data_IF_847483982618
#
_entry.id   IF_847483982618
#
_cell.length_a   1.000
_cell.length_b   1.000
_cell.length_c   1.000
_cell.angle_alpha   90.00
_cell.angle_beta   90.00
_cell.angle_gamma   90.00
#
_symmetry.space_group_name_H-M   'P 1'
#
loop_
_entity.id
_entity.type
_entity.pdbx_description
1 polymer ?
#
# COMPACT_ATOMS: atom_id res chain seq x y z
N UNK A 1 3.13 13.82 -0.80
CA UNK A 1 2.95 12.94 -1.75
C UNK A 1 4.02 12.36 -2.89
N UNK A 2 4.37 11.19 -2.50
CA UNK A 2 5.18 10.59 -3.08
C UNK A 2 5.81 11.10 -5.08
N UNK A 3 4.71 10.82 -5.59
CA UNK A 3 5.58 11.08 -7.12
C UNK A 3 4.90 12.74 -7.39
N UNK A 4 4.09 13.63 -7.09
CA UNK A 4 4.41 14.64 -6.96
C UNK A 4 5.43 15.95 -7.19
N UNK A 5 6.58 15.30 -6.88
CA UNK A 5 8.03 16.04 -6.88
C UNK A 5 8.54 15.23 -9.03
N UNK A 6 8.03 14.36 -9.15
CA UNK A 6 8.15 13.38 -10.72
C UNK A 6 7.49 14.28 -11.42
N UNK A 7 6.44 14.32 -11.27
CA UNK A 7 5.59 14.58 -12.54
C UNK A 7 4.35 15.29 -12.16
N UNK A 8 4.09 15.97 -11.07
CA UNK A 8 3.02 17.26 -10.54
C UNK A 8 2.05 16.04 -10.02
N UNK A 9 1.68 15.31 -10.26
CA UNK A 9 0.63 14.56 -9.84
C UNK A 9 -0.53 14.26 -10.21
N UNK A 10 -1.25 14.66 -11.30
CA UNK A 10 -2.66 14.71 -12.15
C UNK A 10 -2.99 13.58 -12.04
N UNK A 11 -2.60 12.57 -12.01
CA UNK A 11 -3.17 11.19 -12.56
C UNK A 11 -5.12 11.37 -12.68
N UNK A 12 -5.36 11.93 -13.73
CA UNK A 12 -6.34 12.46 -14.22
C UNK A 12 -6.53 13.53 -15.70
N UNK A 13 -6.68 12.96 -16.80
CA UNK A 13 -6.68 13.48 -18.12
C UNK A 13 -7.37 14.96 -18.21
N UNK A 14 -8.58 15.07 -17.18
CA UNK A 14 -9.15 15.98 -17.36
C UNK A 14 -8.14 17.62 -16.33
N UNK A 15 -7.46 16.84 -15.50
CA UNK A 15 -6.88 17.72 -14.68
C UNK A 15 -5.25 17.94 -15.58
N UNK A 16 -4.61 17.45 -15.97
CA UNK A 16 -3.57 16.99 -17.14
C UNK A 16 -4.04 17.93 -18.25
N UNK A 17 -5.03 18.15 -18.42
CA UNK A 17 -5.63 18.70 -19.96
C UNK A 17 -5.87 20.30 -19.35
N UNK A 18 -6.45 20.30 -18.46
CA UNK A 18 -6.85 22.08 -17.65
C UNK A 18 -5.64 22.61 -17.87
N UNK A 19 -4.66 22.08 -16.69
CA UNK A 19 -3.41 22.48 -16.30
C UNK A 19 -2.44 22.89 -17.74
N UNK A 20 -2.37 22.05 -18.86
CA UNK A 20 -1.46 22.14 -19.86
C UNK A 20 -2.14 23.09 -20.54
N UNK A 21 -3.56 23.77 -20.98
CA UNK A 21 -4.18 24.36 -21.29
C UNK A 21 -4.20 26.22 -20.82
N UNK A 22 -3.93 25.77 -19.41
CA UNK A 22 -3.95 27.04 -18.80
C UNK A 22 -2.49 27.72 -18.83
N UNK A 23 -1.49 26.66 -18.97
CA UNK A 23 -0.16 27.22 -19.13
C UNK A 23 0.20 27.05 -20.80
N UNK A 24 -0.55 27.31 -21.45
CA UNK A 24 -0.24 27.78 -22.73
C UNK A 24 0.71 28.41 -23.38
N UNK A 25 0.62 29.88 -22.44
CA UNK A 25 1.95 30.56 -22.72
C UNK A 25 3.58 30.01 -22.40
N UNK A 26 3.45 29.14 -21.62
CA UNK A 26 5.06 28.44 -21.14
C UNK A 26 5.37 27.09 -21.58
N UNK A 27 4.26 26.46 -22.92
CA UNK A 27 4.19 25.24 -23.27
C UNK A 27 2.90 24.87 -23.51
N UNK A 28 2.78 23.71 -24.37
CA UNK A 28 1.50 22.86 -24.46
C UNK A 28 1.64 21.62 -25.20
N UNK A 29 0.85 20.67 -24.78
CA UNK A 29 0.73 19.12 -25.73
C UNK A 29 1.38 18.03 -24.85
N UNK A 30 1.86 18.58 -23.53
CA UNK A 30 2.19 17.68 -22.76
C UNK A 30 1.09 16.73 -22.34
N UNK A 31 0.11 17.29 -22.12
CA UNK A 31 -1.41 16.73 -22.10
C UNK A 31 -1.41 15.02 -22.29
N UNK A 32 -1.07 15.18 -23.64
CA UNK A 32 -1.29 14.16 -24.58
C UNK A 32 -0.87 12.63 -23.77
N UNK A 33 0.80 13.06 -23.48
CA UNK A 33 1.43 12.33 -23.18
C UNK A 33 0.53 11.52 -21.43
N UNK A 34 0.70 12.47 -21.04
CA UNK A 34 -0.06 11.88 -19.10
C UNK A 34 -1.25 11.75 -19.89
N UNK A 35 -2.38 11.78 -20.47
CA UNK A 35 -3.65 11.18 -20.80
C UNK A 35 -3.05 9.64 -21.01
N UNK A 36 -2.39 9.66 -22.06
CA UNK A 36 -1.97 8.43 -22.72
C UNK A 36 -1.54 7.42 -21.31
N UNK A 37 -0.77 7.90 -20.65
CA UNK A 37 -0.35 7.13 -19.28
C UNK A 37 -0.99 7.02 -17.80
N UNK A 38 -2.35 7.67 -17.76
CA UNK A 38 -3.00 7.59 -17.31
C UNK A 38 -3.97 6.72 -17.77
N UNK A 39 -4.68 6.45 -18.79
CA UNK A 39 -5.29 5.55 -19.41
C UNK A 39 -4.66 4.10 -19.28
N UNK A 40 -2.86 4.20 -19.25
CA UNK A 40 -2.75 2.71 -19.04
C UNK A 40 -2.95 2.24 -17.76
N UNK A 41 -2.65 3.54 -17.10
CA UNK A 41 -3.04 2.99 -15.42
C UNK A 41 -4.41 2.52 -15.00
N UNK A 42 -5.29 2.52 -15.82
CA UNK A 42 -7.15 2.49 -15.62
C UNK A 42 -6.90 1.44 -15.94
N UNK A 43 -6.31 0.59 -17.56
CA UNK A 43 -5.88 -0.64 -17.58
C UNK A 43 -5.44 -1.30 -16.71
N UNK A 44 -4.53 -1.22 -16.34
CA UNK A 44 -3.82 -1.69 -15.38
C UNK A 44 -4.26 -2.36 -14.52
N UNK A 45 -5.26 -1.19 -13.80
CA UNK A 45 -6.31 -1.06 -12.52
C UNK A 45 -7.47 -2.30 -12.84
N UNK A 46 -8.27 -2.27 -13.70
CA UNK A 46 -8.95 -3.42 -14.35
C UNK A 46 -8.53 -4.57 -14.29
N UNK A 47 -7.26 -4.90 -15.02
CA UNK A 47 -6.21 -6.44 -14.97
C UNK A 47 -6.26 -6.83 -13.62
N UNK A 48 -6.04 -5.71 -12.50
CA UNK A 48 -5.80 -5.96 -11.04
C UNK A 48 -6.84 -6.69 -10.68
N UNK A 49 -7.83 -5.75 -10.55
CA UNK A 49 -8.97 -5.80 -9.72
C UNK A 49 -9.14 -7.28 -10.09
N UNK A 50 -9.92 -7.51 -11.92
CA UNK A 50 -9.85 -9.06 -12.60
C UNK A 50 -9.40 -9.79 -11.68
N UNK A 51 -7.71 -9.86 -11.50
CA UNK A 51 -7.27 -10.83 -10.75
C UNK A 51 -7.27 -11.05 -9.14
N UNK A 52 -7.55 -10.19 -8.52
CA UNK A 52 -7.93 -10.40 -7.31
C UNK A 52 -9.52 -10.91 -6.81
N UNK A 53 -10.37 -10.13 -8.27
CA UNK A 53 -11.88 -10.57 -8.24
C UNK A 53 -11.92 -11.27 -9.38
N UNK A 54 -11.94 -12.53 -10.19
CA UNK A 54 -12.29 -13.21 -10.71
C UNK A 54 -13.86 -13.73 -11.04
N UNK A 55 -14.03 -13.57 -9.97
CA UNK A 55 -15.63 -14.40 -9.83
C UNK A 55 -16.32 -12.62 -10.00
N UNK A 56 -15.88 -11.48 -10.08
CA UNK A 56 -16.60 -10.07 -10.33
C UNK A 56 -16.69 -10.05 -11.51
N UNK A 57 -16.28 -10.88 -12.77
CA UNK A 57 -16.09 -10.70 -13.98
C UNK A 57 -16.93 -11.13 -14.64
N UNK A 58 -17.96 -10.07 -14.96
CA UNK A 58 -18.70 -10.61 -16.35
C UNK A 58 -20.22 -10.10 -15.74
N UNK A 59 -21.56 -9.83 -16.69
CA UNK A 59 -23.03 -9.41 -15.79
C UNK A 59 -23.73 -10.46 -15.06
N UNK A 60 -22.71 -11.83 -15.60
CA UNK A 60 -23.04 -12.67 -13.87
C UNK A 60 -22.36 -12.35 -12.70
N UNK A 61 -21.88 -11.24 -12.35
CA UNK A 61 -20.67 -11.58 -11.38
C UNK A 61 -22.02 -11.51 -9.76
N UNK A 62 -21.26 -12.35 -8.94
CA UNK A 62 -21.87 -12.82 -7.70
C UNK A 62 -20.73 -13.10 -6.77
N UNK A 63 -21.20 -12.53 -5.67
CA UNK A 63 -20.03 -12.26 -4.34
C UNK A 63 -19.62 -13.72 -3.63
N UNK A 64 -18.62 -13.98 -3.73
CA UNK A 64 -17.73 -15.29 -2.96
C UNK A 64 -17.97 -14.72 -1.73
N UNK A 65 -18.40 -15.95 -1.11
CA UNK A 65 -18.31 -16.51 0.22
C UNK A 65 -16.66 -16.66 0.94
N UNK A 66 -16.04 -17.17 -0.13
CA UNK A 66 -14.39 -17.06 0.32
C UNK A 66 -13.39 -17.43 -0.76
N UNK A 67 -12.66 -16.04 -0.55
CA UNK A 67 -11.55 -15.54 -2.06
C UNK A 67 -10.60 -16.89 -1.90
N UNK A 68 -10.28 -17.26 -3.44
CA UNK A 68 -8.99 -18.37 -3.41
C UNK A 68 -8.09 -17.94 -3.09
N UNK A 69 -6.55 -18.88 -2.36
CA UNK A 69 -5.58 -18.40 -2.17
C UNK A 69 -4.72 -17.84 -3.36
N UNK A 70 -4.92 -17.69 -4.44
CA UNK A 70 -4.55 -16.42 -5.55
C UNK A 70 -4.59 -15.34 -5.25
N UNK A 71 -5.88 -15.31 -5.29
CA UNK A 71 -6.42 -13.63 -4.91
C UNK A 71 -6.29 -12.90 -3.78
N UNK A 72 -6.22 -14.12 -2.43
CA UNK A 72 -5.35 -13.47 -1.49
C UNK A 72 -4.01 -13.02 -1.43
N UNK A 73 -2.88 -13.74 -2.10
CA UNK A 73 -1.80 -13.72 -2.79
C UNK A 73 -1.30 -12.42 -3.27
N UNK A 74 -2.16 -12.65 -4.30
CA UNK A 74 -2.30 -10.73 -5.32
C UNK A 74 -2.98 -9.95 -4.47
N UNK A 75 -3.70 -10.02 -3.35
CA UNK A 75 -3.92 -8.67 -2.80
C UNK A 75 -3.25 -8.35 -1.96
N UNK A 76 -1.95 -8.84 -0.99
CA UNK A 76 -1.24 -9.50 -0.56
C UNK A 76 0.10 -8.46 -1.28
N UNK A 77 0.44 -8.93 -2.55
CA UNK A 77 1.35 -8.52 -2.96
C UNK A 77 1.01 -6.90 -3.58
N UNK A 78 -0.44 -6.60 -4.07
CA UNK A 78 -0.59 -5.54 -4.33
C UNK A 78 -0.46 -3.91 -2.99
N UNK A 79 -0.86 -4.48 -2.13
CA UNK A 79 -1.14 -3.90 -0.94
C UNK A 79 0.32 -3.23 -0.53
N UNK A 80 1.09 -4.46 -0.26
CA UNK A 80 2.72 -4.78 0.04
C UNK A 80 3.79 -3.78 -1.27
N UNK A 81 3.29 -3.83 -1.91
CA UNK A 81 3.73 -3.37 -3.62
C UNK A 81 3.60 -1.83 -3.04
N UNK A 82 2.28 -0.98 -2.51
CA UNK A 82 1.96 0.37 -2.53
C UNK A 82 2.15 0.64 -1.63
N UNK A 83 2.76 0.22 -0.66
CA UNK A 83 3.07 0.58 0.86
C UNK A 83 4.13 1.12 0.60
N UNK A 84 5.06 0.23 -0.09
CA UNK A 84 6.79 0.61 0.12
C UNK A 84 7.25 1.38 -1.27
N UNK A 85 6.39 1.28 -2.36
CA UNK A 85 6.38 2.52 -3.20
C UNK A 85 6.20 3.78 -2.42
N UNK A 86 4.84 4.11 -1.94
CA UNK A 86 4.75 5.44 -1.36
C UNK A 86 5.61 5.37 -0.45
N UNK A 87 6.12 4.81 0.67
CA UNK A 87 6.89 5.11 1.59
C UNK A 87 8.25 5.57 1.01
N UNK A 88 8.92 4.43 -0.15
CA UNK A 88 10.57 5.01 -0.37
C UNK A 88 10.28 6.72 -1.66
N UNK A 89 8.89 7.04 -2.33
CA UNK A 89 9.40 7.98 -2.94
C UNK A 89 8.66 9.33 -1.29
N UNK A 90 8.05 9.23 -0.89
CA UNK A 90 8.36 10.07 -0.02
C UNK A 90 9.72 9.89 0.71
N UNK A 91 10.15 9.14 0.91
CA UNK A 91 11.69 9.66 2.07
C UNK A 91 12.92 10.03 0.32
N UNK A 92 12.53 9.67 -0.71
CA UNK A 92 13.56 10.22 -1.65
C UNK A 92 13.15 12.02 -1.73
N UNK A 93 11.54 12.10 -2.10
CA UNK A 93 11.33 13.49 -2.11
C UNK A 93 11.45 14.28 -0.74
N UNK A 94 11.90 13.72 0.04
CA UNK A 94 11.70 14.91 1.80
C UNK A 94 10.56 14.92 1.92
N UNK A 95 9.66 14.67 1.92
CA UNK A 95 8.32 15.00 2.02
C UNK A 95 7.97 15.19 3.47
N UNK A 96 7.37 16.69 3.47
CA UNK A 96 7.10 16.95 5.34
C UNK A 96 5.48 16.11 5.95
N UNK A 97 4.81 15.34 4.21
CA UNK A 97 3.39 14.42 4.91
C UNK A 97 3.91 13.20 4.63
N UNK A 98 5.06 12.71 5.20
CA UNK A 98 5.47 11.39 4.47
C UNK A 98 4.43 10.49 5.43
N UNK A 99 4.64 10.27 6.40
CA UNK A 99 3.54 10.29 7.95
C UNK A 99 2.25 9.97 6.80
N UNK A 100 1.17 10.86 7.08
CA UNK A 100 0.32 10.94 6.78
C UNK A 100 0.06 10.08 5.32
N UNK A 101 0.86 10.19 4.11
CA UNK A 101 0.98 9.82 2.58
C UNK A 101 1.51 8.24 2.71
N UNK A 102 2.02 7.92 3.98
CA UNK A 102 1.92 5.93 3.82
C UNK A 102 0.79 5.35 4.54
N UNK A 103 0.49 6.42 5.87
CA UNK A 103 -0.94 6.04 6.21
C UNK A 103 -2.53 5.94 5.52
N UNK A 104 -2.24 7.02 4.78
CA UNK A 104 -3.27 7.26 3.55
C UNK A 104 -3.10 5.65 2.12
N UNK A 105 -2.15 5.74 2.11
CA UNK A 105 -1.86 4.48 1.18
C UNK A 105 -1.92 2.72 1.93
N UNK A 106 -2.11 2.62 2.78
CA UNK A 106 -1.79 1.54 3.79
C UNK A 106 -3.40 1.45 4.10
N UNK A 107 -4.39 2.88 4.29
CA UNK A 107 -5.52 2.71 4.79
C UNK A 107 -6.63 2.24 4.13
N UNK A 108 -6.32 3.29 2.18
CA UNK A 108 -6.72 3.23 1.08
C UNK A 108 -6.77 1.51 0.63
N UNK A 109 -5.26 0.92 0.66
CA UNK A 109 -4.99 -0.87 0.60
C UNK A 109 -6.19 -1.54 1.59
N UNK A 110 -6.32 -1.72 2.65
CA UNK A 110 -6.94 -1.81 3.13
C UNK A 110 -8.41 -1.75 3.13
N UNK A 111 -9.21 -0.46 2.84
CA UNK A 111 -10.17 -0.79 2.52
C UNK A 111 -10.87 -0.96 1.05
N UNK A 112 -9.93 -1.62 0.37
CA UNK A 112 -10.28 -1.52 -1.01
C UNK A 112 -10.06 -3.33 -1.34
N UNK A 113 -9.23 -3.88 -0.58
CA UNK A 113 -8.77 -5.15 -0.79
C UNK A 113 -8.34 -6.33 0.63
N UNK A 114 -8.64 -5.72 1.53
CA UNK A 114 -8.73 -6.13 2.82
C UNK A 114 -9.70 -7.37 3.29
N UNK A 115 -10.66 -7.01 2.90
CA UNK A 115 -11.88 -8.15 2.99
C UNK A 115 -10.99 -9.82 1.82
N UNK A 116 -10.45 -9.61 0.88
CA UNK A 116 -9.73 -10.64 0.53
C UNK A 116 -9.18 -11.25 0.83
N UNK A 117 -7.62 -10.88 1.61
CA UNK A 117 -6.65 -11.52 2.06
C UNK A 117 -6.78 -11.04 3.88
N UNK A 118 -7.62 -10.29 4.48
CA UNK A 118 -7.23 -9.75 5.66
C UNK A 118 -6.39 -8.62 5.89
N UNK A 119 -5.93 -8.07 4.60
CA UNK A 119 -5.21 -6.91 4.50
C UNK A 119 -3.72 -6.58 5.24
N UNK A 120 -3.55 -8.23 5.41
CA UNK A 120 -1.77 -7.83 5.87
C UNK A 120 -1.18 -6.95 6.42
N UNK A 121 -0.36 -6.79 4.79
CA UNK A 121 0.21 -5.95 3.96
C UNK A 121 1.76 -6.60 4.36
N UNK A 122 2.07 -7.08 5.57
CA UNK A 122 3.52 -6.71 6.54
C UNK A 122 3.31 -8.01 7.71
N UNK A 123 4.63 -8.73 7.09
CA UNK A 123 5.37 -10.08 7.88
C UNK A 123 4.78 -10.09 9.18
N UNK A 124 4.99 -9.12 9.45
CA UNK A 124 5.23 -9.16 11.53
C UNK A 124 3.46 -8.69 11.77
N UNK A 125 3.33 -8.49 10.87
CA UNK A 125 1.69 -8.78 11.07
C UNK A 125 1.03 -9.72 10.56
N UNK A 126 1.52 -10.49 9.95
CA UNK A 126 0.82 -11.79 9.43
C UNK A 126 1.17 -12.78 10.72
N UNK A 127 2.76 -12.44 11.42
CA UNK A 127 3.59 -13.30 12.37
C UNK A 127 2.34 -12.88 13.47
N UNK A 128 1.93 -11.63 13.60
CA UNK A 128 0.98 -11.67 15.32
C UNK A 128 -0.43 -12.21 15.02
N UNK A 129 -0.70 -12.07 13.53
CA UNK A 129 -2.48 -12.86 13.47
C UNK A 129 -2.02 -14.33 13.96
N UNK A 130 -1.37 -14.76 12.91
CA UNK A 130 -1.13 -15.97 13.32
C UNK A 130 0.00 -16.83 14.76
N UNK A 131 -0.01 -15.92 15.16
CA UNK A 131 0.81 -16.06 16.58
C UNK A 131 -0.18 -15.96 17.90
N UNK A 132 -1.50 -15.37 17.35
CA UNK A 132 -2.98 -14.82 18.17
C UNK A 132 -3.41 -16.25 18.82
N UNK A 133 -3.15 -17.04 17.90
CA UNK A 133 -4.04 -18.75 18.03
C UNK A 133 -5.73 -18.45 17.50
N UNK A 134 -5.87 -17.78 17.14
CA UNK A 134 -7.24 -17.43 16.78
C UNK A 134 -8.32 -17.70 15.46
N UNK A 135 -6.98 -18.72 14.79
CA UNK A 135 -7.71 -19.77 13.41
C UNK A 135 -8.23 -18.66 12.19
N UNK A 136 -7.24 -17.13 12.21
CA UNK A 136 -7.66 -16.18 11.06
C UNK A 136 -7.01 -16.45 10.03
N UNK A 137 -5.70 -17.30 10.49
CA UNK A 137 -5.03 -17.53 9.00
C UNK A 137 -4.02 -19.08 9.12
N UNK A 138 -4.22 -19.41 8.56
CA UNK A 138 -3.08 -20.81 8.21
C UNK A 138 -1.70 -20.71 8.10
N UNK A 139 -0.96 -21.36 9.06
CA UNK A 139 0.33 -21.43 9.04
C UNK A 139 0.86 -21.62 7.71
N UNK A 140 0.40 -22.39 7.01
CA UNK A 140 0.68 -22.27 5.42
C UNK A 140 0.61 -21.06 4.87
N UNK A 141 -0.57 -20.33 4.43
CA UNK A 141 -0.95 -19.16 4.32
C UNK A 141 -0.49 -18.09 4.47
N UNK A 142 -0.17 -18.09 6.14
CA UNK A 142 0.71 -16.80 6.71
C UNK A 142 2.22 -17.05 6.04
N UNK A 143 3.09 -17.89 5.74
CA UNK A 143 4.02 -18.28 5.39
C UNK A 143 4.13 -17.76 3.79
N UNK A 144 2.81 -18.13 2.78
CA UNK A 144 3.03 -17.30 1.38
C UNK A 144 2.77 -16.11 1.60
N UNK A 145 2.02 -15.48 2.45
CA UNK A 145 1.71 -14.27 2.48
C UNK A 145 3.34 -13.47 2.61
N UNK A 146 3.70 -13.91 4.03
CA UNK A 146 4.88 -13.35 4.71
C UNK A 146 6.04 -13.22 2.88
N UNK A 147 5.79 -14.38 2.13
CA UNK A 147 6.88 -14.69 0.69
C UNK A 147 6.73 -13.61 -0.07
N UNK A 148 5.31 -13.39 -0.43
CA UNK A 148 4.52 -12.26 -1.68
C UNK A 148 4.77 -11.15 -0.82
N UNK A 149 4.54 -10.70 0.62
CA UNK A 149 4.87 -9.62 0.56
C UNK A 149 6.27 -8.76 0.65
N UNK A 150 7.21 -9.48 0.80
CA UNK A 150 8.28 -9.66 0.91
C UNK A 150 9.44 -8.87 -0.64
N UNK A 151 8.84 -10.17 -1.61
CA UNK A 151 8.90 -10.46 -3.31
C UNK A 151 8.36 -8.84 -3.32
N UNK A 152 6.73 -8.52 -3.09
CA UNK A 152 6.31 -7.16 -3.95
C UNK A 152 7.13 -5.82 -3.21
N UNK A 153 7.91 -6.11 -1.54
CA UNK A 153 8.65 -4.86 -1.32
C UNK A 153 9.94 -4.46 -2.07
N UNK A 154 10.28 -6.01 -2.37
CA UNK A 154 11.44 -5.89 -3.56
C UNK A 154 10.85 -4.88 -4.64
N UNK A 155 9.92 -5.59 -5.30
CA UNK A 155 9.36 -4.60 -6.52
C UNK A 155 8.94 -3.46 -6.06
N UNK A 156 8.28 -2.56 -5.21
CA UNK A 156 8.07 -1.94 -4.50
C UNK A 156 9.91 -1.05 -4.64
N UNK A 157 10.21 -1.62 -3.81
CA UNK A 157 11.69 -0.54 -4.04
C UNK A 157 12.35 -0.03 -5.41
N UNK A 158 12.39 -1.53 -6.56
CA UNK A 158 12.81 -1.13 -7.33
C UNK A 158 12.17 -0.06 -8.16
N UNK A 159 10.78 -0.43 -8.03
CA UNK A 159 10.17 1.01 -8.44
C UNK A 159 10.02 2.07 -8.02
N UNK A 160 9.92 2.52 -6.83
CA UNK A 160 10.60 3.88 -6.52
C UNK A 160 11.74 4.17 -6.79
N UNK A 161 12.79 3.41 -7.09
CA UNK A 161 14.01 3.72 -7.40
C UNK A 161 14.58 3.94 -8.80
N UNK A 162 13.20 3.33 -10.01
CA UNK A 162 13.13 3.52 -11.46
C UNK A 162 12.19 4.74 -11.52
N UNK A 163 11.56 5.22 -10.64
CA UNK A 163 10.66 6.33 -10.84
C UNK A 163 11.89 7.43 -10.54
N UNK A 164 12.43 7.24 -9.59
CA UNK A 164 13.75 8.77 -9.15
C UNK A 164 14.95 8.23 -9.76
N UNK A 165 15.11 7.86 -11.18
CA UNK A 165 16.25 7.41 -12.13
C UNK A 165 17.34 6.52 -11.56
N UNK A 166 17.09 5.51 -10.87
CA UNK A 166 17.56 4.57 -10.15
C UNK A 166 18.01 5.54 -8.15
N UNK A 167 17.74 6.44 -8.09
CA UNK A 167 18.28 7.36 -6.60
C UNK A 167 17.57 6.29 -5.51
N UNK A 168 18.52 5.67 -4.81
CA UNK A 168 17.79 4.99 -3.74
C UNK A 168 18.85 5.71 -2.24
N UNK A 169 18.08 5.21 -0.96
CA UNK A 169 18.79 5.31 0.51
C UNK A 169 18.98 4.08 1.29
N UNK A 170 19.95 4.40 2.10
CA UNK A 170 20.58 3.42 2.87
C UNK A 170 19.88 3.13 4.47
N UNK A 171 19.09 1.60 4.94
CA UNK A 171 18.56 2.04 6.37
C UNK A 171 19.81 2.37 7.02
N UNK A 172 19.46 2.54 7.96
CA UNK A 172 20.89 2.64 9.26
C UNK A 172 20.24 3.67 10.37
N UNK A 173 20.73 3.65 11.80
CA UNK A 173 20.50 4.78 12.50
C UNK A 173 20.49 5.97 12.31
N UNK A 174 19.25 6.99 12.26
CA UNK A 174 19.25 8.12 12.22
C UNK A 174 20.20 9.13 12.60
N UNK A 175 20.87 10.26 12.09
CA UNK A 175 21.47 11.43 12.77
C UNK A 175 21.68 11.27 14.34
N UNK A 176 22.58 10.97 15.00
CA UNK A 176 22.75 11.08 16.50
C UNK A 176 22.30 9.93 16.84
N UNK A 177 21.62 8.42 16.49
CA UNK A 177 21.23 7.67 17.28
C UNK A 177 21.94 6.30 16.61
N UNK A 178 21.72 5.91 17.86
CA UNK A 178 22.03 4.04 18.16
C UNK A 178 21.41 3.18 17.42
N UNK A 179 22.04 1.92 17.83
CA UNK A 179 21.14 0.63 17.58
C UNK A 179 20.13 0.35 18.82
N UNK A 180 20.38 0.66 19.75
CA UNK A 180 19.83 0.80 20.89
C UNK A 180 18.43 1.08 21.18
N UNK A 181 18.61 2.52 20.53
CA UNK A 181 17.27 3.54 20.25
C UNK A 181 16.66 3.41 18.59
N UNK A 182 17.13 2.67 17.87
CA UNK A 182 16.41 1.89 16.78
C UNK A 182 15.87 0.93 17.31
N UNK A 183 16.35 0.11 17.97
CA UNK A 183 15.56 -1.26 18.27
C UNK A 183 14.21 -0.84 19.19
N UNK A 184 14.60 -0.12 19.66
CA UNK A 184 13.39 0.52 20.79
C UNK A 184 12.23 0.98 19.91
N UNK A 185 12.76 1.98 19.05
CA UNK A 185 11.81 2.41 18.05
C UNK A 185 10.95 1.21 17.24
N UNK A 186 11.61 0.36 16.64
CA UNK A 186 10.79 -0.63 15.52
C UNK A 186 10.21 -1.45 17.00
N UNK A 187 10.75 -2.12 17.64
CA UNK A 187 9.49 -2.71 18.72
C UNK A 187 8.64 -1.89 19.24
N UNK A 188 8.52 -0.74 19.60
CA UNK A 188 7.44 -0.38 20.27
C UNK A 188 6.34 0.14 19.19
N UNK A 189 7.02 0.42 18.12
CA UNK A 189 5.56 1.29 17.07
C UNK A 189 5.56 -0.21 16.02
N UNK A 190 6.01 -1.01 15.85
CA UNK A 190 5.85 -2.83 15.34
C UNK A 190 4.77 -3.25 16.56
N UNK A 191 5.09 -3.21 17.52
CA UNK A 191 3.92 -3.96 18.82
C UNK A 191 2.72 -2.64 18.89
N UNK A 192 2.64 -1.51 18.43
CA UNK A 192 1.40 -0.81 18.36
C UNK A 192 0.84 -1.26 17.13
N UNK A 193 1.43 -1.44 15.54
CA UNK A 193 0.79 -1.96 15.08
C UNK A 193 0.48 -3.33 14.97
N UNK A 194 1.13 -4.30 15.51
CA UNK A 194 0.65 -5.80 15.43
C UNK A 194 -0.64 -5.70 16.70
N UNK A 195 -0.29 -4.85 17.63
CA UNK A 195 -1.80 -5.05 18.73
C UNK A 195 -3.09 -4.58 18.28
N UNK A 196 -2.57 -3.25 17.47
CA UNK A 196 -4.16 -2.39 16.94
C UNK A 196 -4.61 -3.08 15.87
N UNK A 197 -4.04 -4.33 15.15
CA UNK A 197 -4.47 -5.23 14.18
C UNK A 197 -5.36 -6.23 15.00
N UNK A 198 -4.45 -6.69 15.68
CA UNK A 198 -5.19 -7.92 16.87
C UNK A 198 -6.61 -7.23 17.48
N UNK A 199 -6.32 -6.32 17.81
CA UNK A 199 -7.43 -5.54 18.59
C UNK A 199 -9.04 -5.29 17.50
N UNK A 200 -8.79 -5.02 16.23
CA UNK A 200 -9.62 -4.51 15.39
C UNK A 200 -10.17 -5.34 14.38
N UNK A 201 -8.72 -5.70 14.13
CA UNK A 201 -9.19 -6.89 12.79
C UNK A 201 -9.43 -8.12 12.63
N UNK A 202 -9.20 -8.43 14.22
CA UNK A 202 -9.25 -9.73 14.82
C UNK A 202 -10.63 -10.36 15.70
N UNK A 203 -11.17 -9.18 16.38
CA UNK A 203 -11.94 -9.43 17.56
C UNK A 203 -13.83 -9.12 16.67
N UNK A 204 -14.18 -9.91 17.44
CA UNK A 204 -15.89 -9.87 16.68
C UNK A 204 -16.63 -8.59 17.40
N UNK A 205 -16.16 -8.11 18.56
CA UNK A 205 -16.18 -7.30 19.48
C UNK A 205 -15.90 -5.75 19.43
N UNK A 206 -15.05 -5.89 18.04
CA UNK A 206 -14.56 -4.61 17.96
C UNK A 206 -15.26 -3.09 18.06
N UNK A 207 -15.27 -2.13 18.77
CA UNK A 207 -16.33 -1.10 18.56
C UNK A 207 -16.40 -0.31 17.47
N UNK A 208 -15.45 -0.09 16.22
CA UNK A 208 -15.70 0.47 15.05
C UNK A 208 -15.04 -0.47 13.86
N UNK A 209 -15.62 -1.60 13.81
CA UNK A 209 -15.05 -2.25 12.35
C UNK A 209 -14.98 -1.39 11.26
N UNK A 210 -15.94 -1.03 10.94
CA UNK A 210 -16.18 0.02 9.46
C UNK A 210 -14.71 1.54 9.71
N UNK A 211 -14.26 1.35 10.92
CA UNK A 211 -13.19 2.21 11.39
C UNK A 211 -12.15 1.22 11.17
N UNK A 212 -11.97 0.23 10.94
CA UNK A 212 -10.72 -1.15 10.54
C UNK A 212 -9.53 -0.05 9.97
N UNK A 213 -9.57 0.06 8.59
CA UNK A 213 -8.28 0.38 8.10
C UNK A 213 -8.24 1.62 8.25
N UNK A 214 -8.89 2.82 8.73
CA UNK A 214 -8.66 4.24 9.37
C UNK A 214 -7.57 3.88 10.47
N UNK A 215 -7.82 3.16 11.93
CA UNK A 215 -7.32 3.24 12.94
C UNK A 215 -5.55 2.67 12.71
N UNK A 216 -6.10 1.35 11.46
CA UNK A 216 -4.58 0.36 11.55
C UNK A 216 -3.75 1.65 11.01
N UNK A 217 -4.05 2.57 9.69
CA UNK A 217 -3.54 3.41 9.47
C UNK A 217 -2.67 4.38 10.06
N UNK A 218 -3.50 5.13 11.10
CA UNK A 218 -3.25 5.91 11.94
C UNK A 218 -1.75 5.74 12.99
N UNK A 219 -2.04 4.30 13.06
CA UNK A 219 -0.61 3.36 13.62
C UNK A 219 0.60 4.36 12.99
N UNK A 220 0.78 4.62 12.28
CA UNK A 220 1.58 5.10 11.08
C UNK A 220 1.92 6.62 11.19
N UNK A 221 1.40 7.01 11.47
CA UNK A 221 1.01 8.63 11.58
C UNK A 221 1.62 9.35 13.22
N UNK A 222 2.14 8.40 14.16
CA UNK A 222 1.97 9.20 15.32
C UNK A 222 3.93 8.33 15.65
#
# INVERSE_FOLDING_TARGET
YGPGAVSGGCFNPAVAIGIDTSSIAKGFGWCAVYTLFEFIGAVLAVGAFWLVRPEERGDDAAPEEEYSEQSKLIAECIGTFMLVLTAGLNVLVESKAAAFSIAASLMCMIYAIGDISGGHFNPAVTVAILGSGRGKIEPKTAGMYMAAQVVSGLLGALAYAGIMGGVTFPIGPGRGFGWVSVSAAEVAFTFVLCFVVLCVATTETAPAKELTGFIIGSCVTV
#
